data_IF_295717984204
#
_entry.id   IF_295717984204
#
_cell.length_a   1.000
_cell.length_b   1.000
_cell.length_c   1.000
_cell.angle_alpha   90.00
_cell.angle_beta   90.00
_cell.angle_gamma   90.00
#
_symmetry.space_group_name_H-M   'P 1'
#
loop_
_entity.id
_entity.type
_entity.pdbx_description
1 polymer ?
#
# COMPACT_ATOMS: atom_id res chain seq x y z
N UNK A 1 -7.71 -14.87 -18.01
CA UNK A 1 -6.65 -14.95 -17.71
C UNK A 1 -6.11 -14.55 -16.58
N UNK A 2 -5.32 -15.04 -16.21
CA UNK A 2 -4.56 -14.19 -14.57
C UNK A 2 -3.63 -12.72 -15.28
N UNK A 3 -3.32 -12.72 -16.57
CA UNK A 3 -3.16 -11.46 -17.12
C UNK A 3 -4.47 -11.04 -17.72
N UNK A 4 -4.83 -9.72 -17.35
CA UNK A 4 -5.92 -8.90 -17.60
C UNK A 4 -5.39 -7.57 -18.61
N UNK A 5 -5.65 -7.17 -19.89
CA UNK A 5 -5.63 -5.87 -20.42
C UNK A 5 -7.13 -5.18 -20.49
N UNK A 6 -7.02 -4.17 -19.70
CA UNK A 6 -9.03 -3.63 -19.39
C UNK A 6 -8.61 -2.11 -20.14
N UNK A 7 -9.37 -2.07 -20.73
CA UNK A 7 -9.91 -0.47 -20.72
C UNK A 7 -11.16 0.13 -20.06
N UNK A 8 -11.33 -0.94 -18.95
CA UNK A 8 -12.72 -0.24 -18.40
C UNK A 8 -12.38 1.42 -17.08
N UNK A 9 -11.02 1.34 -17.26
CA UNK A 9 -10.68 2.99 -16.73
C UNK A 9 -10.93 3.47 -17.64
N UNK A 10 -11.77 4.87 -17.47
CA UNK A 10 -11.40 6.46 -18.36
C UNK A 10 -11.42 6.83 -17.62
N UNK A 11 -10.02 8.19 -17.58
CA UNK A 11 -9.73 9.05 -17.14
C UNK A 11 -10.32 10.64 -17.85
N UNK A 12 -10.61 11.76 -17.13
CA UNK A 12 -10.85 12.65 -17.85
C UNK A 12 -10.18 13.22 -19.00
N UNK A 13 -10.33 14.12 -20.11
CA UNK A 13 -9.91 14.60 -21.10
C UNK A 13 -8.75 15.86 -20.54
N UNK A 14 -8.95 16.40 -19.25
CA UNK A 14 -8.23 17.36 -18.94
C UNK A 14 -6.89 16.59 -18.01
N UNK A 15 -6.73 15.26 -17.98
CA UNK A 15 -6.03 14.42 -17.22
C UNK A 15 -5.27 13.53 -18.06
N UNK A 16 -4.44 14.36 -18.81
CA UNK A 16 -3.88 13.40 -20.58
C UNK A 16 -2.74 12.53 -20.22
N UNK A 17 -2.56 12.33 -19.23
CA UNK A 17 -1.08 11.55 -18.80
C UNK A 17 -1.18 10.79 -17.35
N UNK A 18 -0.03 10.07 -17.52
CA UNK A 18 0.71 9.49 -16.20
C UNK A 18 0.92 10.26 -15.52
N UNK A 19 1.43 11.70 -15.51
CA UNK A 19 2.28 12.60 -14.43
C UNK A 19 0.28 13.37 -13.92
N UNK A 20 -0.16 14.13 -14.99
CA UNK A 20 -1.48 14.56 -14.00
C UNK A 20 -2.73 13.60 -13.29
N UNK A 21 -2.37 12.46 -13.92
CA UNK A 21 -3.56 11.42 -13.36
C UNK A 21 -2.44 11.13 -11.43
N UNK A 22 -1.51 10.98 -11.42
CA UNK A 22 -0.82 10.85 -10.21
C UNK A 22 -0.70 12.13 -9.69
N UNK A 23 -0.71 13.00 -10.27
CA UNK A 23 -0.64 14.01 -9.21
C UNK A 23 -1.97 15.55 -9.41
N UNK A 24 -2.84 15.21 -9.32
CA UNK A 24 -3.83 16.10 -9.40
C UNK A 24 -5.05 15.57 -8.20
N UNK A 25 -4.92 14.38 -8.16
CA UNK A 25 -5.76 13.26 -6.94
C UNK A 25 -4.72 13.46 -5.54
N UNK A 26 -3.56 13.13 -5.88
CA UNK A 26 -2.92 13.63 -4.59
C UNK A 26 -2.58 15.21 -3.79
N UNK A 27 -2.97 16.35 -4.69
CA UNK A 27 -3.09 17.60 -4.31
C UNK A 27 -4.69 17.92 -4.10
N UNK A 28 -5.44 17.34 -5.36
CA UNK A 28 -6.62 18.46 -5.13
C UNK A 28 -7.84 17.27 -4.01
N UNK A 29 -7.78 15.99 -4.19
CA UNK A 29 -9.33 15.29 -3.46
C UNK A 29 -8.88 15.33 -2.15
N UNK A 30 -9.67 15.14 -2.06
CA UNK A 30 -10.29 15.66 0.06
C UNK A 30 -11.17 14.61 0.10
N UNK A 31 -10.75 13.89 1.44
CA UNK A 31 -11.70 12.75 1.62
C UNK A 31 -11.60 12.72 2.86
N UNK A 32 -12.29 12.82 3.76
CA UNK A 32 -12.46 12.92 5.51
C UNK A 32 -13.10 11.67 6.14
N UNK A 33 -12.25 10.46 6.12
CA UNK A 33 -13.01 9.35 6.50
C UNK A 33 -13.59 9.64 8.47
N UNK A 34 -14.12 8.82 8.84
CA UNK A 34 -13.93 8.99 10.34
C UNK A 34 -13.37 7.88 11.41
N UNK A 35 -12.29 8.40 11.45
CA UNK A 35 -11.01 7.50 12.09
C UNK A 35 -11.50 7.26 13.62
N UNK A 36 -10.46 6.24 14.19
CA UNK A 36 -10.45 5.95 15.46
C UNK A 36 -9.18 5.79 16.15
N UNK A 37 -7.95 6.56 16.42
CA UNK A 37 -6.76 5.95 16.56
C UNK A 37 -7.27 4.98 17.73
N UNK A 38 -5.87 4.40 17.44
CA UNK A 38 -5.22 3.12 18.34
C UNK A 38 -4.04 3.25 17.75
N UNK A 39 -3.26 3.61 19.43
CA UNK A 39 -1.09 3.16 19.51
C UNK A 39 -1.18 1.90 19.91
N UNK A 40 -0.27 1.50 19.29
CA UNK A 40 0.19 0.04 19.33
C UNK A 40 1.47 0.19 19.98
N UNK A 41 1.81 -0.51 20.98
CA UNK A 41 3.36 -0.57 21.54
C UNK A 41 3.90 -2.09 20.87
N UNK A 42 5.06 -2.04 20.40
CA UNK A 42 5.37 -3.07 19.50
C UNK A 42 6.26 -3.56 20.26
N UNK A 43 6.63 -5.04 19.60
CA UNK A 43 7.40 -5.81 20.35
C UNK A 43 8.66 -5.11 20.99
N UNK A 44 9.48 -4.72 19.65
CA UNK A 44 10.70 -3.61 20.14
C UNK A 44 10.39 -2.90 20.83
N UNK A 45 9.60 -2.30 21.50
CA UNK A 45 9.59 -0.99 22.07
C UNK A 45 9.39 0.17 21.28
N UNK A 46 8.64 0.49 20.29
CA UNK A 46 8.37 0.93 19.27
C UNK A 46 6.88 1.72 19.56
N UNK A 47 6.34 1.90 18.10
CA UNK A 47 5.04 2.46 18.43
C UNK A 47 4.44 2.03 16.72
N UNK A 48 3.22 1.60 16.79
CA UNK A 48 2.30 1.86 15.32
C UNK A 48 0.62 2.43 15.81
N UNK A 49 0.35 3.52 14.69
CA UNK A 49 -0.69 3.97 15.16
C UNK A 49 -1.66 3.38 14.07
N UNK A 50 -2.87 3.06 14.45
CA UNK A 50 -3.96 2.71 13.32
C UNK A 50 -4.65 3.13 13.59
N UNK A 51 -5.53 3.65 12.67
CA UNK A 51 -6.47 4.51 12.15
C UNK A 51 -7.95 3.83 11.55
N UNK A 52 -8.95 3.39 12.67
CA UNK A 52 -9.83 2.30 12.37
C UNK A 52 -11.07 2.97 11.96
N UNK A 53 -11.57 2.93 11.01
CA UNK A 53 -13.04 3.00 10.93
C UNK A 53 -13.95 1.99 10.48
N UNK A 54 -15.14 2.22 11.26
CA UNK A 54 -16.24 1.21 10.78
C UNK A 54 -17.23 1.14 10.35
N UNK A 55 -17.74 0.17 9.38
CA UNK A 55 -18.84 0.34 8.33
C UNK A 55 -20.30 0.70 9.10
N UNK A 56 -20.52 1.72 8.57
CA UNK A 56 -21.86 1.97 8.98
C UNK A 56 -22.90 0.75 8.79
N UNK A 57 -24.03 1.04 9.87
CA UNK A 57 -25.50 0.26 9.89
C UNK A 57 -26.00 0.09 8.62
N UNK A 58 -25.98 -0.76 7.73
CA UNK A 58 -26.77 -0.72 7.09
C UNK A 58 -28.23 -1.42 6.83
N UNK A 59 -29.04 -0.20 6.88
CA UNK A 59 -30.53 -0.52 7.44
C UNK A 59 -30.83 -1.42 6.45
N UNK A 60 -30.04 -2.01 5.52
CA UNK A 60 -30.63 -3.21 4.38
C UNK A 60 -30.77 -4.33 5.45
N UNK A 61 -29.98 -4.24 6.20
CA UNK A 61 -29.87 -5.87 6.45
C UNK A 61 -31.30 -6.48 8.08
N UNK A 62 -31.52 -5.25 8.25
CA UNK A 62 -32.38 -5.31 9.56
C UNK A 62 -33.85 -5.28 9.24
N UNK A 63 -34.09 -5.91 8.17
CA UNK A 63 -35.70 -5.90 7.05
C UNK A 63 -35.67 -7.83 7.58
N UNK A 64 -35.55 -8.08 8.51
CA UNK A 64 -36.01 -10.01 8.83
C UNK A 64 -36.02 -9.39 10.24
N UNK A 65 -36.93 -8.82 10.90
CA UNK A 65 -37.91 -9.18 12.57
C UNK A 65 -37.62 -10.75 12.90
N UNK A 66 -36.71 -11.16 13.86
CA UNK A 66 -36.46 -12.14 14.49
C UNK A 66 -35.21 -13.13 14.07
N UNK A 67 -33.96 -12.48 14.00
CA UNK A 67 -32.92 -13.27 14.17
C UNK A 67 -32.41 -12.96 15.34
N UNK A 68 -31.53 -13.65 16.28
CA UNK A 68 -30.27 -13.57 16.59
C UNK A 68 -29.35 -12.19 16.54
N UNK A 69 -28.62 -11.09 17.78
CA UNK A 69 -27.56 -10.41 17.09
C UNK A 69 -26.48 -10.90 16.75
N UNK A 70 -26.47 -9.58 15.55
CA UNK A 70 -24.86 -10.01 14.72
C UNK A 70 -24.04 -10.12 15.30
N UNK A 71 -23.17 -11.59 16.01
CA UNK A 71 -22.44 -12.14 16.71
C UNK A 71 -21.45 -12.45 15.81
N UNK A 72 -20.61 -11.91 14.72
CA UNK A 72 -19.91 -11.69 13.86
C UNK A 72 -19.03 -10.44 13.30
N UNK A 73 -18.01 -9.86 13.44
CA UNK A 73 -18.08 -8.38 13.13
C UNK A 73 -17.73 -8.58 11.49
N UNK A 74 -17.77 -7.89 11.14
CA UNK A 74 -17.64 -7.11 9.67
C UNK A 74 -16.60 -7.94 9.18
N UNK A 75 -16.72 -8.17 7.92
CA UNK A 75 -14.70 -8.33 7.31
C UNK A 75 -14.36 -6.95 7.13
N UNK A 76 -12.96 -7.45 7.72
CA UNK A 76 -11.96 -6.08 7.87
C UNK A 76 -11.25 -5.83 6.28
N UNK A 77 -10.71 -4.86 6.27
CA UNK A 77 -10.04 -4.65 4.85
C UNK A 77 -8.46 -3.82 5.70
N UNK A 78 -7.47 -4.37 6.03
CA UNK A 78 -6.18 -3.24 6.29
C UNK A 78 -5.40 -2.94 5.22
N UNK A 79 -5.08 -1.60 5.80
CA UNK A 79 -4.89 -0.89 4.25
C UNK A 79 -3.44 -0.75 4.46
N UNK A 80 -2.47 -0.49 3.77
CA UNK A 80 -0.80 -0.17 3.69
C UNK A 80 -0.41 0.64 2.68
N UNK A 81 -0.19 2.17 3.15
CA UNK A 81 0.12 3.13 2.15
C UNK A 81 1.73 3.21 1.39
N UNK A 82 1.57 4.16 0.95
CA UNK A 82 3.09 4.56 -0.48
C UNK A 82 3.86 4.57 0.47
N UNK A 83 4.96 4.98 0.00
CA UNK A 83 6.50 5.18 0.66
C UNK A 83 5.94 6.97 0.74
N UNK A 84 6.28 7.22 2.23
CA UNK A 84 6.21 8.94 3.00
C UNK A 84 4.96 8.87 3.03
N UNK A 85 3.82 8.10 2.89
CA UNK A 85 2.60 7.85 3.21
C UNK A 85 2.19 8.24 4.76
N UNK A 86 0.39 7.84 4.67
CA UNK A 86 0.23 7.65 6.11
C UNK A 86 -1.65 7.17 5.47
N UNK A 87 -1.93 7.28 6.99
CA UNK A 87 -3.75 7.12 7.04
C UNK A 87 -4.57 7.75 5.90
N UNK A 88 -3.84 8.91 6.11
CA UNK A 88 -4.41 9.81 5.17
C UNK A 88 -4.86 10.81 3.91
N UNK A 89 -3.35 9.67 3.26
CA UNK A 89 -3.39 9.74 1.57
C UNK A 89 -4.76 9.94 1.49
N UNK A 90 -4.91 10.56 0.33
CA UNK A 90 -6.09 10.73 -0.73
C UNK A 90 -6.21 8.87 -1.02
N UNK A 91 -5.56 7.97 -1.64
CA UNK A 91 -6.04 6.98 -2.48
C UNK A 91 -6.60 6.21 -0.74
N UNK A 92 -6.18 6.09 0.67
CA UNK A 92 -6.05 5.84 1.81
C UNK A 92 -7.46 5.88 1.58
N UNK A 93 -7.68 7.00 1.79
CA UNK A 93 -8.82 7.98 2.47
C UNK A 93 -10.80 7.45 1.74
N UNK A 94 -9.80 7.55 0.57
CA UNK A 94 -11.01 7.37 -0.54
C UNK A 94 -11.54 5.79 -0.64
N UNK A 95 -10.69 5.10 -0.30
CA UNK A 95 -10.98 3.86 -0.24
C UNK A 95 -11.30 3.38 0.57
N UNK A 96 -11.00 3.20 1.93
CA UNK A 96 -11.81 3.99 3.40
C UNK A 96 -13.14 4.06 3.69
N UNK A 97 -13.51 4.80 2.95
CA UNK A 97 -14.86 5.72 2.69
C UNK A 97 -15.66 5.34 2.35
N UNK A 98 -15.17 4.17 1.02
CA UNK A 98 -15.97 3.52 0.10
C UNK A 98 -16.31 2.23 0.35
N UNK A 99 -15.25 1.73 0.99
CA UNK A 99 -15.09 0.29 1.79
C UNK A 99 -16.26 0.15 2.73
N UNK A 100 -16.05 1.51 3.51
CA UNK A 100 -16.98 1.62 5.08
C UNK A 100 -18.40 1.91 4.94
N UNK A 101 -18.76 2.17 3.48
CA UNK A 101 -20.17 2.75 3.06
C UNK A 101 -20.68 1.31 2.29
N UNK A 102 -19.63 0.27 1.79
CA UNK A 102 -20.23 -1.27 1.58
C UNK A 102 -20.19 -2.00 2.34
N UNK A 103 -20.18 -1.98 3.60
CA UNK A 103 -20.17 -3.08 4.80
C UNK A 103 -18.88 -3.71 5.61
N UNK A 104 -17.64 -2.85 4.73
CA UNK A 104 -16.31 -3.28 5.43
C UNK A 104 -15.95 -2.61 6.64
N UNK A 105 -15.22 -3.10 7.78
CA UNK A 105 -14.76 -2.09 8.48
C UNK A 105 -12.93 -2.15 8.30
N UNK A 106 -12.70 -0.85 8.26
CA UNK A 106 -11.47 -0.50 7.83
C UNK A 106 -9.99 -0.52 8.97
N UNK A 107 -8.94 -0.83 8.57
CA UNK A 107 -7.86 -0.81 9.43
C UNK A 107 -6.54 -0.07 8.07
N UNK A 108 -6.64 1.56 8.69
CA UNK A 108 -5.58 1.92 8.08
C UNK A 108 -4.42 2.44 8.70
N UNK A 109 -3.26 1.37 8.85
CA UNK A 109 -2.10 1.81 9.93
C UNK A 109 -1.39 2.43 9.28
N UNK A 110 -0.04 3.44 10.49
CA UNK A 110 0.89 4.20 9.83
C UNK A 110 2.10 3.22 10.19
N UNK A 111 2.46 3.58 9.43
CA UNK A 111 4.39 3.03 8.76
C UNK A 111 5.25 3.46 10.33
N UNK A 112 6.21 2.77 10.39
CA UNK A 112 6.87 4.03 11.60
C UNK A 112 7.10 5.25 11.32
N UNK A 113 7.19 6.47 11.76
CA UNK A 113 7.34 7.68 11.10
C UNK A 113 6.72 8.25 10.18
N UNK A 114 5.43 7.62 10.24
CA UNK A 114 4.73 8.12 9.14
C UNK A 114 3.24 8.64 10.06
N UNK A 115 2.74 8.54 11.28
CA UNK A 115 1.67 9.27 12.02
C UNK A 115 1.80 10.72 12.58
N UNK A 116 3.09 11.29 11.88
CA UNK A 116 2.87 12.40 12.86
C UNK A 116 3.83 12.67 13.55
N UNK A 117 4.52 11.23 14.21
CA UNK A 117 5.71 11.58 15.10
C UNK A 117 6.61 10.70 14.81
N UNK A 118 8.14 10.66 14.98
CA UNK A 118 9.23 9.56 14.59
C UNK A 118 9.30 8.40 15.60
N UNK A 119 9.41 7.65 14.30
CA UNK A 119 9.79 6.58 15.81
C UNK A 119 10.43 6.55 16.34
N UNK A 120 10.30 5.28 17.90
CA UNK A 120 11.49 5.25 18.88
C UNK A 120 13.06 4.33 18.11
N UNK A 121 12.34 3.27 17.46
CA UNK A 121 13.84 2.43 17.77
C UNK A 121 14.66 2.88 16.35
N UNK A 122 15.71 2.63 16.44
CA UNK A 122 17.19 3.29 15.45
C UNK A 122 16.42 2.86 13.88
N UNK A 123 15.53 1.95 13.80
CA UNK A 123 14.90 1.05 12.26
C UNK A 123 13.92 1.86 11.78
N UNK A 124 13.57 2.30 10.21
CA UNK A 124 12.66 3.20 10.03
C UNK A 124 11.62 1.56 9.65
N UNK A 125 10.53 2.04 8.54
CA UNK A 125 9.69 1.12 8.11
C UNK A 125 10.75 1.24 6.52
N UNK A 126 10.67 0.25 5.77
CA UNK A 126 11.18 -0.21 4.15
C UNK A 126 10.34 -0.63 3.48
N UNK A 127 10.40 -1.11 2.06
CA UNK A 127 9.69 -1.63 1.08
C UNK A 127 9.37 -3.36 1.18
N UNK A 128 10.21 -3.90 2.24
CA UNK A 128 10.31 -5.38 2.93
C UNK A 128 9.46 -5.32 3.81
N UNK A 129 9.30 -4.66 4.66
CA UNK A 129 8.44 -4.81 5.99
C UNK A 129 7.64 -5.54 6.23
N UNK A 130 7.49 -6.65 6.62
CA UNK A 130 6.60 -7.66 6.74
C UNK A 130 6.22 -7.89 8.34
N UNK A 131 7.10 -7.55 9.31
CA UNK A 131 6.83 -8.00 10.66
C UNK A 131 6.16 -6.92 11.08
N UNK A 132 6.15 -6.02 10.55
CA UNK A 132 4.88 -4.62 11.27
C UNK A 132 3.51 -5.08 10.73
N UNK A 133 3.59 -5.23 9.60
CA UNK A 133 2.15 -5.91 8.87
C UNK A 133 1.89 -7.10 9.73
N UNK A 134 2.41 -8.23 9.64
CA UNK A 134 1.97 -9.66 10.55
C UNK A 134 1.45 -9.49 11.75
N UNK A 135 2.56 -7.86 12.86
CA UNK A 135 1.85 -7.65 14.20
C UNK A 135 0.67 -6.83 13.84
N UNK A 136 0.09 -5.98 13.29
CA UNK A 136 -1.77 -5.44 12.82
C UNK A 136 -1.96 -6.63 12.71
N UNK A 137 -1.96 -7.58 11.69
CA UNK A 137 -2.58 -8.40 11.45
C UNK A 137 -3.42 -9.79 12.85
N UNK A 138 -1.88 -9.75 13.78
CA UNK A 138 -2.50 -10.60 14.39
C UNK A 138 -2.97 -9.64 16.00
N UNK A 139 -2.83 -8.66 15.64
CA UNK A 139 -3.79 -7.42 16.63
C UNK A 139 -5.35 -7.65 16.02
N UNK A 140 -5.72 -7.72 14.83
CA UNK A 140 -6.95 -7.71 14.28
C UNK A 140 -7.64 -9.18 14.81
N UNK A 141 -6.71 -10.00 14.92
CA UNK A 141 -7.35 -11.36 14.80
C UNK A 141 -7.68 -11.85 16.37
N UNK A 142 -6.63 -11.23 17.49
CA UNK A 142 -6.69 -10.76 18.46
C UNK A 142 -8.11 -10.06 18.98
N UNK A 143 -8.96 -9.31 18.40
CA UNK A 143 -9.61 -8.12 18.40
C UNK A 143 -11.09 -9.04 17.71
N UNK A 144 -10.92 -10.56 17.27
CA UNK A 144 -11.60 -11.06 17.37
C UNK A 144 -12.25 -11.47 15.51
N UNK A 145 -11.69 -10.54 14.63
CA UNK A 145 -12.08 -10.93 13.00
C UNK A 145 -11.45 -11.71 12.84
N UNK A 146 -12.84 -13.17 11.83
CA UNK A 146 -12.50 -13.79 11.24
C UNK A 146 -12.24 -14.50 9.60
N UNK A 147 -12.75 -12.89 8.95
CA UNK A 147 -12.31 -12.39 7.51
C UNK A 147 -11.56 -10.96 7.40
N UNK A 148 -10.28 -11.01 6.87
CA UNK A 148 -9.53 -10.03 7.21
C UNK A 148 -9.19 -9.87 5.31
N UNK A 149 -9.01 -9.08 4.68
CA UNK A 149 -8.63 -8.85 3.31
C UNK A 149 -7.38 -7.54 3.67
N UNK A 150 -6.65 -7.79 2.87
CA UNK A 150 -4.96 -7.25 3.02
C UNK A 150 -5.01 -6.38 1.19
N UNK A 151 -4.65 -5.45 1.83
CA UNK A 151 -4.84 -3.80 1.06
C UNK A 151 -3.74 -2.90 0.57
N UNK A 152 -3.07 -2.97 -0.11
CA UNK A 152 -1.77 -2.10 -0.37
C UNK A 152 -1.84 -1.08 -1.64
N UNK A 153 -1.15 0.15 -2.15
CA UNK A 153 -1.02 1.02 -2.73
C UNK A 153 0.77 1.35 -2.72
N UNK A 154 1.08 1.42 -4.09
CA UNK A 154 2.56 1.80 -4.07
C UNK A 154 3.19 0.86 -3.01
N UNK A 155 4.16 1.32 -2.69
CA UNK A 155 5.19 0.63 -1.41
C UNK A 155 4.37 -0.25 -0.51
N UNK A 156 3.51 -0.12 -0.30
CA UNK A 156 2.62 -0.68 0.64
C UNK A 156 1.88 -1.86 0.28
N UNK A 157 1.81 -2.04 -1.19
CA UNK A 157 1.21 -3.15 -2.56
C UNK A 157 2.30 -4.02 -2.34
N UNK A 158 3.74 -3.47 -2.32
CA UNK A 158 5.03 -4.73 -2.54
C UNK A 158 4.74 -5.19 -1.20
N UNK A 159 4.84 -4.44 -0.24
CA UNK A 159 5.02 -5.29 1.58
C UNK A 159 3.36 -5.81 1.43
N UNK A 160 2.36 -5.56 0.48
CA UNK A 160 1.26 -6.68 1.00
C UNK A 160 1.63 -7.74 0.46
N UNK A 161 1.78 -7.85 -1.06
CA UNK A 161 2.40 -9.11 -1.72
C UNK A 161 3.52 -9.99 -1.41
N UNK A 162 4.46 -9.32 -1.09
CA UNK A 162 5.74 -10.02 -0.50
C UNK A 162 5.01 -10.87 0.85
N UNK A 163 4.31 -10.27 1.64
CA UNK A 163 3.34 -11.36 3.04
C UNK A 163 2.75 -12.22 2.88
N UNK A 164 2.08 -11.88 1.57
CA UNK A 164 1.41 -12.96 1.14
C UNK A 164 2.16 -14.27 0.25
N UNK A 165 3.31 -13.82 -0.45
CA UNK A 165 4.42 -14.60 -0.76
C UNK A 165 4.90 -15.63 -0.14
N UNK A 166 5.44 -14.91 1.25
CA UNK A 166 6.20 -15.33 2.21
C UNK A 166 5.74 -16.36 3.07
N UNK A 167 4.39 -16.16 3.55
CA UNK A 167 3.15 -17.15 3.92
C UNK A 167 2.79 -18.14 3.12
N UNK A 168 2.76 -17.95 2.26
CA UNK A 168 1.88 -18.97 0.88
C UNK A 168 1.04 -19.80 1.80
N UNK A 169 1.67 -21.04 1.79
CA UNK A 169 0.04 -22.03 2.17
C UNK A 169 0.16 -22.05 3.72
N UNK A 170 1.23 -21.30 4.11
CA UNK A 170 0.68 -21.14 5.66
C UNK A 170 0.25 -19.55 6.05
N UNK A 171 -0.27 -19.40 5.04
CA UNK A 171 -1.25 -17.75 5.52
C UNK A 171 -2.35 -18.50 6.06
N UNK A 172 -2.53 -17.08 7.31
CA UNK A 172 -3.61 -17.53 8.15
C UNK A 172 -4.94 -17.63 7.99
N UNK A 173 -6.38 -18.45 8.02
CA UNK A 173 -7.30 -18.86 7.29
C UNK A 173 -8.45 -17.53 7.38
N UNK A 174 -7.90 -16.82 8.26
CA UNK A 174 -8.87 -15.82 8.11
C UNK A 174 -8.68 -14.75 7.29
N UNK A 175 -7.24 -15.03 6.67
CA UNK A 175 -6.51 -14.15 5.39
C UNK A 175 -7.49 -14.36 4.08
N UNK A 176 -8.47 -13.55 3.75
CA UNK A 176 -9.26 -14.20 2.79
C UNK A 176 -8.82 -13.83 1.28
N UNK A 177 -8.24 -12.90 0.85
CA UNK A 177 -7.90 -11.59 -0.21
C UNK A 177 -6.94 -10.85 -0.09
N UNK A 178 -6.05 -10.72 -1.08
CA UNK A 178 -4.86 -9.15 -1.25
C UNK A 178 -5.60 -8.38 -2.86
N UNK A 179 -5.37 -7.30 -2.02
CA UNK A 179 -5.71 -6.40 -3.56
C UNK A 179 -4.43 -5.45 -3.42
N UNK A 180 -4.25 -5.06 -4.43
CA UNK A 180 -2.95 -4.23 -4.62
C UNK A 180 -2.75 -3.03 -5.68
N UNK A 181 -2.12 -1.87 -5.76
CA UNK A 181 -2.39 -0.89 -6.83
C UNK A 181 -1.56 -0.27 -7.03
N UNK A 182 -0.93 0.23 -8.41
CA UNK A 182 0.23 0.88 -8.42
C UNK A 182 1.77 0.24 -8.00
N UNK A 183 2.11 -0.71 -8.02
CA UNK A 183 2.59 -1.46 -7.05
C UNK A 183 3.91 -1.58 -7.58
N UNK A 184 5.06 -1.43 -6.88
CA UNK A 184 6.53 -1.47 -7.35
C UNK A 184 7.03 -3.24 -7.16
N UNK A 185 6.67 -4.19 -8.13
CA UNK A 185 6.88 -5.34 -7.78
C UNK A 185 8.48 -5.92 -7.60
N UNK A 186 9.23 -4.81 -9.05
CA UNK A 186 10.40 -4.68 -8.84
C UNK A 186 11.04 -3.23 -8.47
N UNK A 187 11.77 -3.21 -7.44
CA UNK A 187 11.96 -2.16 -6.58
C UNK A 187 13.42 -1.29 -6.93
N UNK A 188 14.37 -2.26 -7.84
CA UNK A 188 15.44 -2.08 -8.65
C UNK A 188 14.70 -0.98 -9.89
N UNK A 189 14.28 -1.80 -10.43
CA UNK A 189 13.83 -1.23 -11.75
C UNK A 189 12.80 0.07 -11.31
N UNK A 190 11.80 0.42 -10.43
CA UNK A 190 11.11 1.40 -9.81
C UNK A 190 12.13 2.46 -9.49
N UNK A 191 13.26 2.05 -8.73
CA UNK A 191 14.02 3.34 -8.73
C UNK A 191 15.09 3.85 -9.62
N UNK A 192 15.35 3.07 -10.65
CA UNK A 192 16.04 3.12 -12.20
C UNK A 192 15.01 4.42 -12.62
N UNK A 193 13.95 3.89 -12.69
CA UNK A 193 12.36 4.52 -13.35
C UNK A 193 12.46 6.25 -12.76
N UNK A 194 12.64 6.25 -11.82
CA UNK A 194 12.10 7.45 -10.77
C UNK A 194 13.62 8.44 -11.25
N UNK A 195 14.59 7.60 -11.51
CA UNK A 195 15.69 8.68 -11.67
C UNK A 195 15.53 9.35 -13.13
N UNK A 196 14.49 9.29 -14.00
CA UNK A 196 14.66 9.61 -15.22
C UNK A 196 14.11 11.15 -15.32
N UNK A 197 15.01 11.95 -16.06
CA UNK A 197 14.55 13.30 -16.59
C UNK A 197 12.88 13.76 -16.41
N UNK A 198 12.01 13.17 -16.73
CA UNK A 198 10.56 13.06 -16.40
C UNK A 198 9.71 12.87 -15.33
N UNK A 199 10.78 12.27 -14.42
CA UNK A 199 10.25 11.89 -13.34
C UNK A 199 11.08 12.60 -12.52
N UNK A 200 11.70 13.50 -12.59
CA UNK A 200 12.93 13.99 -11.44
C UNK A 200 12.16 14.70 -10.51
N UNK A 201 11.16 15.33 -10.79
CA UNK A 201 10.39 16.14 -9.66
C UNK A 201 9.71 15.27 -8.51
N UNK A 202 9.33 13.77 -8.84
CA UNK A 202 9.35 12.50 -7.76
C UNK A 202 10.24 12.29 -6.70
N UNK A 203 11.11 11.64 -7.81
CA UNK A 203 12.80 11.66 -6.71
C UNK A 203 12.74 12.63 -5.72
N UNK A 204 12.97 14.25 -6.60
CA UNK A 204 13.05 15.53 -5.30
C UNK A 204 12.47 15.46 -4.18
N UNK A 205 10.63 15.16 -4.14
CA UNK A 205 9.91 15.50 -3.12
C UNK A 205 10.00 14.12 -2.30
N UNK A 206 10.16 13.35 -2.52
CA UNK A 206 10.78 11.94 -1.71
C UNK A 206 11.83 11.99 -0.90
N UNK A 207 12.49 12.62 -1.60
CA UNK A 207 13.97 12.76 -0.79
C UNK A 207 14.04 14.13 0.14
N UNK A 208 13.25 14.94 -0.31
CA UNK A 208 12.97 16.24 0.24
C UNK A 208 12.02 15.68 1.36
N UNK A 209 11.38 14.79 1.60
CA UNK A 209 10.64 14.34 2.33
C UNK A 209 11.04 13.44 3.89
N UNK A 210 12.16 12.17 3.25
CA UNK A 210 12.80 11.60 3.69
C UNK A 210 13.67 12.29 4.93
N UNK A 211 14.68 13.82 3.89
CA UNK A 211 15.89 14.45 4.98
C UNK A 211 15.21 14.74 6.39
N UNK A 212 14.42 15.61 6.73
CA UNK A 212 14.06 15.54 8.31
C UNK A 212 13.82 14.20 9.10
N UNK A 213 13.11 13.25 8.60
CA UNK A 213 13.05 12.16 9.08
C UNK A 213 14.68 11.72 9.53
N UNK A 214 15.72 11.41 8.40
CA UNK A 214 17.06 11.28 8.75
C UNK A 214 17.39 12.26 9.70
N UNK A 215 17.28 13.54 9.82
CA UNK A 215 17.67 14.47 10.97
C UNK A 215 17.74 14.35 11.88
N UNK A 216 15.96 13.78 11.87
CA UNK A 216 15.23 13.68 13.54
C UNK A 216 16.02 12.49 14.34
N UNK A 217 16.10 11.53 13.21
CA UNK A 217 16.94 9.55 13.95
C UNK A 217 18.52 10.39 14.08
N UNK A 218 18.83 11.02 13.39
CA UNK A 218 20.29 11.26 13.65
C UNK A 218 20.71 11.75 14.78
N UNK A 219 19.61 12.96 15.34
CA UNK A 219 19.45 13.51 16.65
C UNK A 219 18.99 12.61 18.05
N UNK A 220 18.42 11.67 17.78
CA UNK A 220 18.11 10.50 18.67
C UNK A 220 19.14 9.41 19.09
N UNK A 221 19.99 8.67 17.35
CA UNK A 221 20.94 8.21 17.49
C UNK A 221 22.44 8.48 16.73
N UNK A 222 22.92 9.84 17.65
CA UNK A 222 23.77 10.42 16.97
C UNK A 222 25.18 9.93 16.49
N UNK A 223 25.25 8.49 17.39
CA UNK A 223 26.54 7.46 17.10
C UNK A 223 26.53 6.48 16.43
N UNK A 224 25.41 6.24 15.80
CA UNK A 224 24.71 5.36 14.63
C UNK A 224 24.28 5.97 13.31
N UNK A 225 24.22 7.23 13.07
CA UNK A 225 23.58 7.70 12.14
C UNK A 225 24.54 9.16 11.79
N UNK A 226 25.38 8.87 10.07
CA UNK A 226 26.17 9.90 9.89
C UNK A 226 25.50 11.03 8.80
N UNK A 227 24.97 11.84 9.83
CA UNK A 227 24.07 12.76 8.64
C UNK A 227 25.08 13.56 7.89
N UNK A 228 26.87 13.58 7.36
CA UNK A 228 27.98 14.20 6.81
C UNK A 228 27.38 12.95 5.53
N UNK A 229 26.97 11.86 5.67
CA UNK A 229 26.82 11.42 4.04
C UNK A 229 25.91 11.35 3.24
N UNK A 230 24.55 12.62 4.01
CA UNK A 230 23.44 12.96 3.01
C UNK A 230 23.71 13.76 1.55
N UNK A 231 25.09 14.12 2.09
CA UNK A 231 25.62 14.79 1.00
C UNK A 231 25.81 14.05 -0.60
N UNK A 232 26.34 12.95 -0.37
CA UNK A 232 25.78 11.35 -1.43
C UNK A 232 25.00 11.10 -2.19
N UNK A 233 23.60 11.61 -1.89
CA UNK A 233 22.19 10.99 -1.52
C UNK A 233 21.70 11.79 -2.85
N UNK A 234 21.76 11.59 -3.90
CA UNK A 234 21.17 12.09 -5.09
C UNK A 234 19.91 11.12 -6.14
N UNK A 235 19.91 10.06 -5.63
CA UNK A 235 18.62 8.64 -5.85
C UNK A 235 18.28 8.07 -4.57
N UNK A 236 17.30 7.10 -5.48
CA UNK A 236 16.95 6.41 -4.08
C UNK A 236 17.74 5.05 -3.81
N UNK A 237 18.55 4.48 -4.91
CA UNK A 237 19.39 3.78 -4.53
C UNK A 237 20.71 4.52 -4.11
N UNK A 238 20.80 5.76 -3.45
CA UNK A 238 21.95 6.24 -3.06
C UNK A 238 21.22 6.46 -1.63
N UNK A 239 20.10 6.68 -1.17
CA UNK A 239 19.65 6.75 -0.11
C UNK A 239 19.16 5.37 0.28
N UNK A 240 18.78 4.64 -0.22
CA UNK A 240 18.93 3.09 0.22
C UNK A 240 20.19 2.39 0.54
N UNK A 241 21.28 3.13 0.08
CA UNK A 241 22.33 2.09 -0.10
C UNK A 241 23.41 3.09 1.24
N UNK A 242 22.98 3.95 1.66
CA UNK A 242 23.55 5.04 2.86
C UNK A 242 23.01 4.46 3.88
N UNK A 243 21.59 4.63 3.97
CA UNK A 243 20.89 4.41 5.26
C UNK A 243 19.97 3.32 4.84
N UNK A 244 18.63 3.41 4.07
CA UNK A 244 17.52 1.77 4.67
C UNK A 244 18.58 0.28 4.68
N UNK A 245 19.49 0.34 4.04
CA UNK A 245 20.49 -0.70 4.01
C UNK A 245 21.14 -1.09 5.14
N UNK A 246 21.87 -0.34 5.74
CA UNK A 246 22.66 -0.67 6.63
C UNK A 246 21.88 -0.22 7.95
N UNK A 247 20.76 0.42 8.24
CA UNK A 247 19.88 0.38 9.03
C UNK A 247 19.38 -1.14 9.51
N UNK A 248 18.99 -1.76 8.25
CA UNK A 248 17.89 -2.83 8.03
C UNK A 248 19.09 -3.86 8.02
N UNK A 249 20.01 -3.91 8.20
CA UNK A 249 20.95 -5.51 8.27
C UNK A 249 21.22 -5.79 6.76
N UNK A 250 20.98 -4.68 5.76
CA UNK A 250 21.39 -5.81 4.06
C UNK A 250 22.36 -5.01 3.73
N UNK A 251 23.34 -5.32 3.04
CA UNK A 251 24.96 -5.58 2.46
C UNK A 251 24.84 -4.23 2.02
N UNK A 252 23.63 -3.83 1.54
CA UNK A 252 23.07 -2.15 0.82
C UNK A 252 21.95 -1.83 -0.38
N UNK A 253 22.05 -1.09 -0.92
CA UNK A 253 20.64 -1.17 -2.06
C UNK A 253 20.63 -2.50 -2.80
N UNK A 254 21.32 -2.82 -3.66
CA UNK A 254 21.19 -4.30 -4.31
C UNK A 254 20.60 -5.80 -3.44
N UNK A 255 21.14 -5.60 -2.47
CA UNK A 255 20.73 -6.81 -1.24
C UNK A 255 19.47 -6.45 -1.00
N UNK A 256 19.17 -5.28 -0.80
CA UNK A 256 17.74 -4.72 0.25
C UNK A 256 16.85 -4.74 -1.22
N UNK A 257 16.58 -4.77 -2.53
CA UNK A 257 15.89 -4.61 -3.53
C UNK A 257 15.65 -5.62 -3.54
N UNK A 258 17.18 -6.82 -3.82
CA UNK A 258 16.39 -8.48 -3.89
C UNK A 258 15.64 -8.99 -3.04
N UNK A 259 16.15 -8.24 -1.67
CA UNK A 259 15.61 -9.18 -0.61
C UNK A 259 14.27 -8.86 -0.22
N UNK A 260 13.39 -7.35 -1.02
CA UNK A 260 12.72 -6.72 -0.79
C UNK A 260 11.38 -6.68 -1.84
N UNK A 261 11.98 -6.86 -2.96
CA UNK A 261 11.23 -7.22 -4.16
C UNK A 261 10.55 -8.07 -4.23
N UNK A 262 8.72 -7.86 -4.12
CA UNK A 262 7.39 -8.70 -4.07
C UNK A 262 7.77 -9.52 -5.12
N UNK A 263 8.16 -9.43 -6.21
CA UNK A 263 8.24 -10.00 -7.42
C UNK A 263 9.01 -11.65 -7.55
N UNK A 264 9.94 -11.66 -6.46
CA UNK A 264 10.33 -12.38 -5.55
C UNK A 264 9.58 -13.90 -4.76
N UNK A 265 8.77 -13.00 -4.67
CA UNK A 265 8.00 -13.71 -3.23
C UNK A 265 6.46 -14.27 -4.09
N UNK A 266 6.00 -13.60 -4.82
CA UNK A 266 4.64 -13.49 -5.58
C UNK A 266 4.15 -14.98 -5.42
N UNK A 267 5.19 -15.54 -6.38
CA UNK A 267 4.81 -17.55 -7.29
C UNK A 267 4.39 -18.36 -6.50
N UNK A 268 4.56 -17.77 -4.90
CA UNK A 268 4.21 -19.17 -3.66
C UNK A 268 2.64 -18.47 -3.21
N UNK A 269 2.23 -17.54 -3.58
CA UNK A 269 0.99 -16.61 -3.08
C UNK A 269 -0.11 -17.48 -3.07
N UNK A 270 -0.86 -18.01 -1.73
CA UNK A 270 -2.16 -18.94 -2.05
C UNK A 270 -3.44 -18.87 -1.68
N UNK A 271 -3.88 -17.31 -1.90
CA UNK A 271 -5.15 -16.95 -1.41
C UNK A 271 -5.38 -15.65 -3.06
N UNK A 272 -6.45 -15.83 -3.52
CA UNK A 272 -6.99 -14.30 -4.38
C UNK A 272 -6.94 -13.23 -3.94
N UNK A 273 -5.51 -12.74 -4.97
CA UNK A 273 -5.03 -11.84 -5.20
C UNK A 273 -5.14 -10.93 -6.54
N UNK A 274 -5.49 -9.54 -6.03
CA UNK A 274 -5.25 -8.82 -7.29
C UNK A 274 -4.33 -7.43 -7.36
N UNK A 275 -3.68 -7.84 -8.66
CA UNK A 275 -2.46 -6.34 -8.84
C UNK A 275 -3.03 -5.73 -9.68
N UNK A 276 -2.97 -4.35 -9.44
CA UNK A 276 -3.87 -3.50 -10.15
C UNK A 276 -2.69 -2.38 -10.62
N UNK A 277 -2.19 -2.59 -12.04
CA UNK A 277 -1.12 -1.25 -12.15
C UNK A 277 -1.63 -0.36 -13.50
N UNK A 278 -1.59 0.61 -13.73
CA UNK A 278 -1.45 1.44 -15.03
C UNK A 278 -0.44 1.37 -16.07
N UNK A 279 -0.12 1.07 -17.16
CA UNK A 279 0.86 0.97 -18.38
C UNK A 279 1.04 2.41 -18.26
N UNK A 280 0.78 3.43 -18.31
CA UNK A 280 0.87 5.07 -17.54
C UNK A 280 1.61 5.42 -16.27
N UNK A 281 1.52 4.66 -15.51
CA UNK A 281 2.12 4.86 -14.00
C UNK A 281 3.56 5.52 -14.27
N UNK A 282 3.65 6.56 -13.73
CA UNK A 282 5.58 7.77 -13.89
C UNK A 282 6.89 6.39 -13.15
N UNK A 283 5.80 6.06 -12.17
CA UNK A 283 6.92 5.35 -10.99
C UNK A 283 7.25 3.97 -11.52
N UNK A 284 6.16 3.16 -11.98
CA UNK A 284 6.10 1.93 -11.81
C UNK A 284 5.94 1.51 -13.38
N UNK A 285 7.53 0.92 -14.02
CA UNK A 285 7.33 1.19 -15.61
C UNK A 285 6.92 -0.67 -15.81
N UNK A 286 5.34 -0.28 -16.90
CA UNK A 286 4.47 -1.60 -16.62
C UNK A 286 5.62 -3.07 -16.84
N UNK A 287 6.72 -2.89 -17.98
CA UNK A 287 7.66 -3.75 -18.32
C UNK A 287 8.25 -4.93 -17.01
N UNK A 288 8.31 -3.91 -15.99
CA UNK A 288 8.93 -4.69 -14.54
C UNK A 288 8.30 -5.36 -14.11
N UNK A 289 6.65 -5.65 -14.24
CA UNK A 289 6.05 -6.31 -13.88
C UNK A 289 6.33 -7.36 -14.12
N UNK A 290 6.03 -9.15 -13.11
CA UNK A 290 6.66 -10.54 -13.40
C UNK A 290 5.05 -10.80 -14.40
N UNK A 291 4.50 -10.01 -15.66
CA UNK A 291 3.36 -10.71 -16.10
C UNK A 291 3.47 -12.12 -16.50
N UNK A 292 4.68 -12.61 -16.99
CA UNK A 292 5.04 -14.02 -17.46
C UNK A 292 5.03 -14.65 -16.21
N UNK A 293 5.24 -15.23 -15.66
CA UNK A 293 5.01 -15.60 -14.09
C UNK A 293 3.79 -15.83 -13.28
N UNK A 294 2.85 -14.18 -13.50
CA UNK A 294 1.42 -14.54 -13.23
C UNK A 294 0.39 -14.50 -14.20
N UNK A 295 0.92 -14.83 -15.54
CA UNK A 295 -0.25 -15.46 -16.84
C UNK A 295 0.24 -16.92 -16.15
N UNK A 296 0.69 -17.57 -15.18
CA UNK A 296 0.50 -19.24 -15.24
C UNK A 296 -0.22 -19.43 -13.65
N UNK A 297 -0.41 -18.19 -13.06
CA UNK A 297 -1.15 -18.75 -11.96
C UNK A 297 -2.35 -18.83 -11.42
N UNK A 298 -3.03 -19.30 -10.88
CA UNK A 298 -4.77 -19.81 -10.44
C UNK A 298 -5.27 -18.64 -9.99
N UNK A 299 -4.82 -18.00 -8.57
CA UNK A 299 -4.95 -17.21 -7.66
C UNK A 299 -4.42 -15.85 -7.99
N UNK A 300 -3.67 -15.41 -8.93
CA UNK A 300 -3.24 -14.05 -8.82
C UNK A 300 -3.31 -13.58 -10.18
N UNK A 301 -4.44 -12.27 -10.22
CA UNK A 301 -4.32 -11.26 -11.12
C UNK A 301 -3.93 -10.29 -11.41
N UNK A 302 -2.99 -9.99 -12.37
CA UNK A 302 -2.47 -8.48 -12.93
C UNK A 302 -3.67 -7.86 -13.64
N UNK A 303 -3.85 -6.52 -13.36
CA UNK A 303 -5.13 -5.82 -14.18
C UNK A 303 -4.03 -4.85 -14.53
N UNK A 304 -3.55 -4.71 -15.82
CA UNK A 304 -3.07 -3.87 -16.96
C UNK A 304 -4.41 -2.81 -17.23
N UNK A 305 -4.51 -1.41 -16.65
CA UNK A 305 -5.55 -0.47 -17.03
C UNK A 305 -4.41 0.56 -18.20
N UNK A 306 -5.18 0.64 -19.23
CA UNK A 306 -4.33 1.78 -20.36
C UNK A 306 -3.45 3.64 -19.63
N UNK A 307 -4.33 3.43 -18.43
CA UNK A 307 -4.62 4.67 -17.95
C UNK A 307 -4.80 4.81 -16.27
N UNK A 308 -4.33 5.82 -15.63
CA UNK A 308 -4.57 5.71 -13.56
C UNK A 308 -3.30 6.06 -13.45
N UNK A 309 -1.97 6.42 -14.36
CA UNK A 309 -1.37 6.91 -12.80
C UNK A 309 -0.73 5.98 -12.13
N UNK A 310 -0.06 6.92 -11.28
CA UNK A 310 0.44 6.41 -10.05
C UNK A 310 -1.06 6.49 -9.06
N UNK A 311 -0.88 5.64 -8.17
CA UNK A 311 -2.51 5.67 -7.68
C UNK A 311 -3.76 7.04 -7.73
N UNK A 312 -3.80 6.54 -9.16
CA UNK A 312 -4.79 7.92 -9.48
C UNK A 312 -6.18 7.68 -9.80
N UNK A 313 -6.24 6.32 -10.99
CA UNK A 313 -7.08 6.06 -10.78
C UNK A 313 -8.98 6.88 -11.12
N UNK A 314 -8.88 8.15 -10.89
CA UNK A 314 -9.71 9.23 -12.03
C UNK A 314 -10.82 8.70 -12.47
N UNK A 315 -12.20 8.93 -12.65
CA UNK A 315 -12.55 8.19 -13.68
C UNK A 315 -13.44 9.72 -14.49
N UNK A 316 -13.49 9.69 -15.74
CA UNK A 316 -14.39 10.60 -16.37
C UNK A 316 -15.86 10.55 -15.69
N UNK A 317 -16.44 9.79 -15.74
CA UNK A 317 -17.71 9.48 -15.37
C UNK A 317 -17.84 8.97 -13.99
N UNK A 318 -18.24 9.15 -12.88
CA UNK A 318 -18.30 8.39 -11.36
C UNK A 318 -19.62 7.86 -11.56
N UNK A 319 -19.41 6.31 -11.46
CA UNK A 319 -20.05 5.54 -11.72
C UNK A 319 -21.45 5.42 -10.08
N UNK A 320 -20.50 6.25 -9.34
CA UNK A 320 -20.40 5.47 -7.67
C UNK A 320 -20.05 7.11 -7.17
N UNK A 321 -21.16 7.79 -6.31
CA UNK A 321 -21.03 9.27 -6.01
C UNK A 321 -19.14 9.06 -5.05
N UNK A 322 -18.42 10.13 -5.72
CA UNK A 322 -17.60 10.58 -5.34
C UNK A 322 -16.12 9.31 -5.83
N UNK A 323 -16.76 7.84 -5.97
CA UNK A 323 -15.46 6.99 -5.88
C UNK A 323 -14.61 6.76 -7.00
N UNK A 324 -13.51 6.53 -6.72
CA UNK A 324 -12.88 6.47 -7.37
C UNK A 324 -12.76 5.30 -8.59
N UNK A 325 -11.86 4.82 -9.90
CA UNK A 325 -12.37 3.48 -10.41
C UNK A 325 -11.34 2.26 -9.91
N UNK A 326 -10.77 2.74 -8.96
CA UNK A 326 -9.80 1.44 -7.68
C UNK A 326 -10.25 1.71 -6.84
N UNK A 327 -11.49 1.93 -6.16
CA UNK A 327 -12.42 1.66 -5.11
C UNK A 327 -13.36 0.95 -5.39
N UNK A 328 -14.25 1.10 -6.43
CA UNK A 328 -14.88 0.61 -7.46
C UNK A 328 -14.48 -1.31 -7.79
N UNK A 329 -13.42 -1.17 -8.19
CA UNK A 329 -12.74 -2.54 -8.35
C UNK A 329 -12.70 -2.86 -7.59
N UNK A 330 -11.87 -2.10 -6.59
CA UNK A 330 -11.44 -3.32 -4.84
C UNK A 330 -12.83 -3.83 -4.44
N UNK A 331 -13.46 -3.31 -4.44
CA UNK A 331 -14.86 -3.76 -4.23
C UNK A 331 -15.50 -4.92 -4.68
N UNK A 332 -15.26 -4.57 -5.95
CA UNK A 332 -15.86 -5.66 -6.59
C UNK A 332 -14.85 -7.05 -6.35
N UNK A 333 -14.15 -6.85 -6.39
CA UNK A 333 -13.24 -7.81 -6.26
C UNK A 333 -13.23 -8.63 -4.95
N UNK A 334 -13.58 -7.61 -3.59
CA UNK A 334 -13.77 -8.41 -2.36
C UNK A 334 -15.10 -9.33 -2.27
N UNK A 335 -15.95 -8.82 -3.45
CA UNK A 335 -17.12 -9.21 -3.46
C UNK A 335 -17.40 -10.10 -4.27
N UNK A 336 -16.90 -10.94 -5.02
CA UNK A 336 -16.57 -11.91 -5.80
C UNK A 336 -16.84 -12.86 -4.85
N UNK A 337 -17.60 -13.96 -5.31
CA UNK A 337 -17.83 -15.63 -4.67
C UNK A 337 -16.70 -16.67 -4.92
#
# INVERSE_FOLDING_TARGET
MPVISTNTHRPPSWLPNGHYQSIYPALFRTINPSYQRERLTTPDDDFLDLDWSFAKNNKIADKKENAKLPTSLRPLVILSHGLEGSSTRQYVTGMVKFLTTNGFDCLAWNYRSCSGEINRQLRFYHSGETTDLEFVIQHALAKGYTEINLMGFSLGGNVTLKYVGENGANIHPAIKKAVAFSVPMDLLACSRNIEKPENKIYLWRFLKSLKPKVTAKAQQYPEHFDLKKWKYVKTFWDFDHVYTGPLHGFEGADDYYQKSSSKGFIHAAAIPTLIVNAVNDPLVPYQSLPSDVIANMPNVWLELTQSGGHCGFRPDIFSHKDAYWSEVRALTFLTEV
#
